data_IF_840981473813
#
_entry.id   IF_840981473813
#
_cell.length_a   1.000
_cell.length_b   1.000
_cell.length_c   1.000
_cell.angle_alpha   90.00
_cell.angle_beta   90.00
_cell.angle_gamma   90.00
#
_symmetry.space_group_name_H-M   'P 1'
#
loop_
_entity.id
_entity.type
_entity.pdbx_description
1 polymer ?
#
# COMPACT_ATOMS: atom_id res chain seq x y z
N UNK A 1 -8.57 9.81 -13.39
CA UNK A 1 -8.42 8.90 -12.55
C UNK A 1 -7.45 7.61 -12.85
N UNK A 2 -5.98 7.20 -12.73
CA UNK A 2 -5.38 6.11 -13.25
C UNK A 2 -5.18 4.93 -12.13
N UNK A 3 -5.91 4.04 -12.48
CA UNK A 3 -6.06 2.52 -11.83
C UNK A 3 -4.52 1.57 -12.05
N UNK A 4 -4.20 1.44 -11.06
CA UNK A 4 -3.01 0.29 -11.04
C UNK A 4 -3.04 -0.88 -10.28
N UNK A 5 -2.65 -2.30 -11.13
CA UNK A 5 -2.66 -3.64 -10.34
C UNK A 5 -1.62 -3.78 -9.81
N UNK A 6 -1.48 -4.13 -8.75
CA UNK A 6 0.01 -4.86 -8.43
C UNK A 6 -0.18 -6.67 -8.15
N UNK A 7 0.12 -7.29 -9.02
CA UNK A 7 0.34 -8.88 -8.61
C UNK A 7 1.24 -9.28 -8.32
N UNK A 8 1.00 -10.13 -6.98
CA UNK A 8 1.78 -10.43 -6.12
C UNK A 8 2.61 -9.76 -4.84
N UNK A 9 1.71 -9.99 -3.87
CA UNK A 9 2.08 -9.20 -2.65
C UNK A 9 3.03 -9.52 -1.11
N UNK A 10 4.05 -10.20 -2.43
CA UNK A 10 5.91 -10.42 -1.47
C UNK A 10 6.22 -8.62 -1.11
N UNK A 11 7.40 -8.93 -0.89
CA UNK A 11 8.07 -7.80 -0.60
C UNK A 11 8.12 -6.94 -1.35
N UNK A 12 8.48 -6.93 -2.56
CA UNK A 12 8.61 -5.73 -3.85
C UNK A 12 6.93 -5.42 -3.90
N UNK A 13 6.47 -6.11 -3.78
CA UNK A 13 4.88 -5.90 -4.06
C UNK A 13 3.89 -5.02 -2.99
N UNK A 14 4.34 -5.31 -1.94
CA UNK A 14 4.21 -4.28 -0.45
C UNK A 14 5.00 -3.12 -1.27
N UNK A 15 5.57 -3.07 -1.32
CA UNK A 15 6.54 -1.34 -1.49
C UNK A 15 5.52 -0.92 -2.74
N UNK A 16 5.61 -1.49 -4.12
CA UNK A 16 5.20 -1.02 -5.29
C UNK A 16 3.80 -0.12 -4.91
N UNK A 17 2.92 -1.27 -4.03
CA UNK A 17 1.84 -1.08 -4.22
C UNK A 17 1.44 0.46 -2.63
N UNK A 18 2.45 0.40 -1.65
CA UNK A 18 2.99 1.83 -0.90
C UNK A 18 3.07 2.67 -1.99
N UNK A 19 3.93 2.79 -2.74
CA UNK A 19 4.12 4.06 -3.22
C UNK A 19 3.00 4.68 -4.34
N UNK A 20 2.33 4.14 -5.13
CA UNK A 20 0.98 3.83 -5.88
C UNK A 20 -0.28 5.14 -4.45
N UNK A 21 -0.56 4.06 -3.68
CA UNK A 21 -1.43 4.74 -2.98
C UNK A 21 -0.89 5.95 -2.40
N UNK A 22 0.62 5.98 -1.89
CA UNK A 22 0.93 7.32 -1.49
C UNK A 22 0.18 8.46 -1.99
N UNK A 23 0.56 8.35 -3.81
CA UNK A 23 0.40 9.04 -4.78
C UNK A 23 -0.86 9.34 -5.09
N UNK A 24 -1.70 8.81 -4.19
CA UNK A 24 -3.28 8.78 -4.63
C UNK A 24 -3.81 8.19 -6.07
N UNK A 25 -3.07 6.83 -6.19
CA UNK A 25 -3.57 6.03 -7.32
C UNK A 25 -4.84 5.12 -6.83
N UNK A 26 -5.25 4.63 -7.59
CA UNK A 26 -6.36 3.83 -7.28
C UNK A 26 -5.38 2.00 -7.12
N UNK A 27 -4.95 1.50 -6.21
CA UNK A 27 -3.73 0.47 -6.48
C UNK A 27 -5.12 -0.69 -5.88
N UNK A 28 -4.84 -1.85 -6.76
CA UNK A 28 -5.52 -2.78 -6.05
C UNK A 28 -4.30 -4.26 -6.52
N UNK A 29 -4.64 -4.61 -5.59
CA UNK A 29 -2.79 -6.04 -4.65
C UNK A 29 -4.01 -7.37 -5.23
N UNK A 30 -3.37 -7.92 -5.76
CA UNK A 30 -3.51 -9.30 -5.81
C UNK A 30 -2.78 -10.19 -5.64
N UNK A 31 -3.46 -11.22 -4.94
CA UNK A 31 -2.21 -12.60 -4.48
C UNK A 31 -2.97 -13.46 -4.66
N UNK A 32 -2.57 -14.84 -4.65
CA UNK A 32 -3.33 -16.23 -4.62
C UNK A 32 -3.24 -16.46 -3.05
N UNK A 33 -2.10 -16.06 -2.36
CA UNK A 33 -2.44 -16.25 -0.50
C UNK A 33 -3.27 -15.53 -0.42
N UNK A 34 -4.62 -15.33 0.66
CA UNK A 34 -5.16 -13.95 1.26
C UNK A 34 -4.03 -14.32 2.91
N UNK A 35 -3.81 -14.31 3.38
CA UNK A 35 -2.78 -14.55 4.75
C UNK A 35 -2.09 -13.58 3.98
N UNK A 36 -1.14 -13.14 2.71
CA UNK A 36 -0.09 -12.33 2.72
C UNK A 36 -0.77 -10.69 1.87
N UNK A 37 -2.19 -11.00 1.44
CA UNK A 37 -2.64 -10.06 1.37
C UNK A 37 -3.17 -8.43 2.96
N UNK A 38 -3.58 -9.54 3.31
CA UNK A 38 -3.94 -8.76 5.08
C UNK A 38 -2.27 -8.18 5.73
N UNK A 39 -1.60 -9.51 5.50
CA UNK A 39 0.06 -8.66 6.38
C UNK A 39 -0.06 -7.41 5.46
N UNK A 40 0.21 -7.34 4.28
CA UNK A 40 0.74 -6.35 3.37
C UNK A 40 -0.41 -4.70 3.48
N UNK A 41 -1.88 -5.49 3.42
CA UNK A 41 -2.59 -4.01 3.71
C UNK A 41 -1.93 -3.84 5.15
N UNK A 42 -1.87 -4.07 6.17
CA UNK A 42 -1.65 -4.28 7.69
C UNK A 42 -0.19 -3.33 7.97
N UNK A 43 0.84 -3.34 6.89
CA UNK A 43 2.00 -3.18 6.78
C UNK A 43 2.18 -1.94 5.58
N UNK A 44 1.50 -1.83 4.81
CA UNK A 44 0.88 -0.49 4.36
C UNK A 44 0.43 0.90 5.36
N UNK A 45 -0.70 0.46 6.18
CA UNK A 45 -1.30 1.08 7.16
C UNK A 45 -0.40 1.50 8.15
N UNK A 46 0.64 1.00 8.56
CA UNK A 46 1.56 1.38 9.87
C UNK A 46 2.42 1.83 8.80
N UNK A 47 2.80 1.56 7.78
CA UNK A 47 3.85 2.80 7.00
C UNK A 47 3.20 4.23 6.72
N UNK A 48 2.11 4.10 6.56
CA UNK A 48 1.18 5.40 6.30
C UNK A 48 1.35 6.21 7.82
N UNK A 49 0.70 5.92 8.98
CA UNK A 49 0.60 6.25 10.62
C UNK A 49 1.94 6.73 10.65
N UNK A 50 2.79 5.87 10.56
CA UNK A 50 4.46 6.54 10.90
C UNK A 50 4.92 7.79 10.07
N UNK A 51 4.36 7.80 8.33
CA UNK A 51 4.71 8.89 7.85
C UNK A 51 3.54 10.01 8.16
N UNK A 52 2.49 10.49 8.83
CA UNK A 52 1.46 11.08 9.49
C UNK A 52 2.16 11.83 10.66
N UNK A 53 2.83 10.56 11.36
CA UNK A 53 3.19 11.14 12.79
C UNK A 53 4.87 11.60 12.46
N UNK A 54 5.39 11.61 11.09
CA UNK A 54 6.95 12.60 10.55
C UNK A 54 6.22 14.04 10.48
N UNK A 55 4.59 13.53 9.73
CA UNK A 55 4.48 15.39 8.76
C UNK A 55 5.01 15.03 7.43
N UNK A 56 5.20 14.00 6.87
CA UNK A 56 5.53 13.39 5.47
C UNK A 56 4.26 13.53 4.61
N UNK A 57 3.18 12.91 5.32
CA UNK A 57 2.16 12.35 4.40
C UNK A 57 0.84 13.28 5.13
N UNK A 58 -0.22 13.92 4.93
CA UNK A 58 -1.63 14.11 4.86
C UNK A 58 -2.34 12.89 5.61
N UNK A 59 -3.27 12.97 6.47
CA UNK A 59 -3.73 12.03 6.91
C UNK A 59 -5.00 11.74 6.23
N UNK A 60 -5.26 12.63 5.24
CA UNK A 60 -6.17 11.96 4.22
C UNK A 60 -6.23 11.29 3.30
N UNK A 61 -5.00 10.45 3.16
CA UNK A 61 -4.32 9.92 2.25
C UNK A 61 -4.70 8.23 2.30
#
# INVERSE_FOLDING_TARGET
>A
MSRVAVVGAGTMGNGIAHVFAQHGWNTTLIDVAPGLLERVVAMIRANFERQVKKGTVSAEQ
#
